data_IF_978467042677
#
_entry.id   IF_978467042677
#
_cell.length_a   1.000
_cell.length_b   1.000
_cell.length_c   1.000
_cell.angle_alpha   90.00
_cell.angle_beta   90.00
_cell.angle_gamma   90.00
#
_symmetry.space_group_name_H-M   'P 1'
#
loop_
_entity.id
_entity.type
_entity.pdbx_description
1 polymer ?
#
# COMPACT_ATOMS: atom_id res chain seq x y z
N UNK A 1 -0.19 4.88 7.09
CA UNK A 1 1.57 4.56 7.51
C UNK A 1 1.87 3.36 6.38
N UNK A 2 1.22 2.45 6.46
CA UNK A 2 1.11 0.69 6.36
C UNK A 2 0.60 1.25 4.08
N UNK A 3 0.39 2.27 4.19
CA UNK A 3 0.70 1.92 2.71
C UNK A 3 1.97 2.78 2.33
N UNK A 4 1.98 3.94 2.79
CA UNK A 4 3.07 4.67 2.56
C UNK A 4 4.51 4.30 3.45
N UNK A 5 4.57 3.46 3.66
CA UNK A 5 6.31 3.31 3.86
C UNK A 5 6.58 2.11 3.39
N UNK A 6 6.08 1.80 2.24
CA UNK A 6 6.39 0.38 1.46
C UNK A 6 7.04 1.26 0.19
N UNK A 7 8.60 1.89 0.16
CA UNK A 7 8.77 2.00 -1.06
C UNK A 7 10.13 1.63 -1.93
N UNK A 8 9.47 0.17 -1.25
CA UNK A 8 10.04 -0.79 -2.39
C UNK A 8 8.87 -2.05 -2.80
N UNK A 9 8.82 -2.76 -3.73
CA UNK A 9 7.57 -4.00 -4.07
C UNK A 9 8.16 -4.28 -2.68
N UNK A 10 6.49 -5.00 -1.76
CA UNK A 10 6.72 -5.79 -0.82
C UNK A 10 6.34 -6.86 -0.85
N UNK A 11 7.33 -7.40 -0.20
CA UNK A 11 6.75 -9.21 0.34
C UNK A 11 5.45 -8.80 1.79
N UNK A 12 3.91 -9.20 1.03
CA UNK A 12 3.21 -9.15 2.16
C UNK A 12 2.99 -10.09 3.60
N UNK A 13 3.81 -10.93 3.23
CA UNK A 13 4.46 -11.53 4.32
C UNK A 13 4.78 -10.35 5.86
N UNK A 14 5.85 -9.65 5.06
CA UNK A 14 6.25 -9.07 5.92
C UNK A 14 5.91 -7.61 6.47
N UNK A 15 4.47 -7.06 5.91
CA UNK A 15 4.22 -5.38 5.97
C UNK A 15 3.60 -5.63 7.03
N UNK A 16 2.85 -6.21 7.55
CA UNK A 16 2.33 -6.41 9.11
C UNK A 16 2.88 -6.05 9.79
N UNK A 17 4.35 -7.33 10.38
CA UNK A 17 5.18 -6.55 10.88
C UNK A 17 5.88 -5.40 11.19
N UNK A 18 6.40 -5.25 9.22
CA UNK A 18 6.93 -3.68 9.47
C UNK A 18 6.09 -2.80 10.22
N UNK A 19 4.64 -2.96 9.65
CA UNK A 19 3.76 -1.65 10.16
C UNK A 19 3.63 -1.62 11.67
N UNK A 20 3.84 -2.97 12.02
CA UNK A 20 3.57 -2.40 13.51
C UNK A 20 4.47 -1.76 14.18
N UNK A 21 5.97 -2.92 13.72
CA UNK A 21 6.81 -1.99 14.30
C UNK A 21 7.04 -0.35 14.09
N UNK A 22 6.71 -0.02 13.23
CA UNK A 22 6.61 1.61 12.35
C UNK A 22 5.91 1.81 13.25
N UNK A 23 4.43 1.77 13.97
CA UNK A 23 3.50 1.91 14.44
C UNK A 23 4.03 2.19 15.83
N UNK A 24 4.97 1.15 16.79
CA UNK A 24 5.09 1.27 18.20
C UNK A 24 6.29 2.43 18.38
N UNK A 25 7.36 2.66 17.18
CA UNK A 25 8.22 3.78 16.93
C UNK A 25 7.62 4.93 16.73
N UNK A 26 6.79 5.17 16.76
CA UNK A 26 5.31 6.69 16.26
C UNK A 26 5.15 6.70 16.97
N UNK A 27 3.97 5.75 17.98
CA UNK A 27 3.22 6.08 19.17
C UNK A 27 4.21 6.25 20.28
N UNK A 28 5.58 6.41 20.13
CA UNK A 28 6.66 6.25 21.63
C UNK A 28 7.22 7.36 21.25
N UNK A 29 7.50 8.03 19.54
CA UNK A 29 8.89 9.07 19.70
C UNK A 29 8.00 10.24 18.97
N UNK A 30 6.64 10.09 18.89
CA UNK A 30 5.72 11.41 17.70
C UNK A 30 4.40 11.57 18.93
N UNK A 31 4.81 13.20 19.14
CA UNK A 31 3.41 13.70 19.73
C UNK A 31 2.13 14.20 18.53
N UNK A 32 1.01 13.73 18.10
CA UNK A 32 0.59 14.19 17.38
C UNK A 32 -0.84 14.38 18.09
N UNK A 33 -0.99 15.86 18.10
CA UNK A 33 -2.10 16.97 18.01
C UNK A 33 -3.00 17.28 17.17
N UNK A 34 -3.85 17.96 17.25
CA UNK A 34 -5.12 18.34 16.02
C UNK A 34 -4.01 19.01 15.46
N UNK A 35 -3.32 20.07 15.84
CA UNK A 35 -2.91 21.06 14.80
C UNK A 35 -1.44 21.06 15.00
N UNK A 36 -0.58 19.75 15.77
CA UNK A 36 0.66 19.98 15.54
C UNK A 36 0.88 18.12 15.38
N UNK A 37 2.24 18.03 14.71
CA UNK A 37 3.38 16.79 14.77
C UNK A 37 4.49 17.31 14.78
N UNK A 38 5.22 16.51 15.64
CA UNK A 38 6.77 16.98 16.50
C UNK A 38 7.23 15.46 16.80
N UNK A 39 8.61 15.65 16.38
CA UNK A 39 9.37 13.74 16.97
C UNK A 39 9.83 14.33 18.35
N UNK A 40 9.39 13.36 19.30
CA UNK A 40 9.82 13.87 20.31
C UNK A 40 11.18 13.64 20.79
N UNK A 41 11.74 14.38 21.78
CA UNK A 41 13.30 13.95 22.09
C UNK A 41 13.77 12.76 22.38
N UNK A 42 13.07 12.07 22.76
CA UNK A 42 12.64 10.39 22.76
C UNK A 42 13.77 9.57 21.69
N UNK A 43 13.51 10.35 20.30
CA UNK A 43 13.49 9.59 19.23
C UNK A 43 15.23 9.89 19.17
N UNK A 44 16.16 10.99 19.80
CA UNK A 44 17.57 11.11 19.86
C UNK A 44 18.20 9.71 20.34
N UNK A 45 17.49 9.22 20.98
CA UNK A 45 17.83 8.00 21.82
C UNK A 45 17.89 6.50 20.85
N UNK A 46 17.23 6.87 19.80
CA UNK A 46 17.41 5.52 18.80
C UNK A 46 18.48 5.82 18.11
N UNK A 47 19.04 4.74 17.53
CA UNK A 47 20.31 4.09 16.89
C UNK A 47 19.94 4.90 15.15
N UNK A 48 20.77 5.56 14.51
CA UNK A 48 20.72 6.37 13.49
C UNK A 48 19.63 5.98 12.42
N UNK A 49 19.94 4.95 12.35
CA UNK A 49 19.17 3.74 10.86
C UNK A 49 17.52 4.19 11.59
N UNK A 50 17.47 3.72 12.44
CA UNK A 50 16.10 3.61 13.11
C UNK A 50 15.49 4.74 12.86
N UNK A 51 15.92 6.06 14.21
CA UNK A 51 15.81 7.38 13.28
C UNK A 51 15.64 7.54 11.90
N UNK A 52 16.43 7.68 11.19
CA UNK A 52 16.14 7.97 9.66
C UNK A 52 15.09 7.15 9.15
N UNK A 53 14.70 5.95 9.00
CA UNK A 53 13.32 5.28 8.87
C UNK A 53 12.34 5.87 9.01
N UNK A 54 12.43 6.08 10.76
CA UNK A 54 11.12 6.63 11.21
C UNK A 54 10.81 8.03 10.70
N UNK A 55 11.96 9.09 10.47
CA UNK A 55 11.74 10.17 9.78
C UNK A 55 11.33 10.50 8.44
N UNK A 56 11.32 9.29 7.67
CA UNK A 56 11.24 9.05 6.62
C UNK A 56 9.79 8.45 6.40
N UNK A 57 9.51 7.41 7.08
CA UNK A 57 8.07 7.12 7.28
C UNK A 57 7.07 8.15 7.45
N UNK A 58 7.37 8.82 8.66
CA UNK A 58 6.58 9.81 8.87
C UNK A 58 6.46 10.83 7.97
N UNK A 59 7.69 11.35 6.88
CA UNK A 59 7.26 12.76 6.23
C UNK A 59 6.60 12.00 4.73
N UNK A 60 6.82 10.64 4.30
CA UNK A 60 5.93 9.60 3.40
C UNK A 60 4.59 10.30 3.87
N UNK A 61 4.37 9.90 4.83
CA UNK A 61 2.94 9.82 5.58
C UNK A 61 2.15 11.41 5.75
N UNK A 62 3.19 12.37 5.91
CA UNK A 62 2.80 13.79 5.72
C UNK A 62 2.74 14.50 4.40
N UNK A 63 3.69 13.95 3.55
CA UNK A 63 3.39 14.01 2.10
C UNK A 63 2.36 13.96 1.34
N UNK A 64 1.85 11.95 1.79
CA UNK A 64 0.60 11.21 1.43
C UNK A 64 -0.64 12.70 1.69
N UNK A 65 -0.68 12.63 3.28
CA UNK A 65 -1.15 13.74 4.01
C UNK A 65 -2.22 14.66 3.19
N UNK A 66 -0.84 15.66 2.56
CA UNK A 66 -0.98 16.41 1.79
C UNK A 66 -1.70 16.47 0.38
N UNK A 67 -1.17 15.19 0.01
CA UNK A 67 -1.80 15.45 -1.01
C UNK A 67 -3.51 15.04 -0.82
N UNK A 68 -3.56 13.82 -0.55
CA UNK A 68 -4.90 13.88 0.00
C UNK A 68 -5.64 14.86 0.55
N UNK A 69 -5.09 16.28 1.36
CA UNK A 69 -5.62 16.99 1.08
C UNK A 69 -6.39 18.18 0.09
N UNK A 70 -5.07 18.35 -0.72
CA UNK A 70 -5.16 18.94 -1.85
C UNK A 70 -6.06 17.98 -2.72
N UNK A 71 -6.64 17.08 -2.97
CA UNK A 71 -8.11 16.41 -3.52
C UNK A 71 -7.28 15.24 -4.34
N UNK A 72 -5.78 14.83 -4.11
CA UNK A 72 -5.52 13.40 -4.89
C UNK A 72 -5.89 12.31 -4.35
N UNK A 73 -5.74 10.93 -5.15
CA UNK A 73 -6.13 9.96 -4.65
C UNK A 73 -4.86 9.41 -5.03
N UNK A 74 -4.29 8.47 -4.05
CA UNK A 74 -3.00 8.12 -4.31
C UNK A 74 -3.41 6.84 -5.44
N UNK A 75 -2.91 6.50 -6.07
CA UNK A 75 -2.95 5.73 -7.46
C UNK A 75 -1.49 4.34 -7.33
N UNK A 76 -0.41 4.94 -7.12
CA UNK A 76 1.01 3.31 -7.25
C UNK A 76 1.76 3.90 -6.63
N UNK A 77 3.01 3.11 -6.42
CA UNK A 77 4.08 3.53 -6.61
C UNK A 77 4.98 3.63 -7.87
N UNK A 78 5.62 4.60 -7.87
CA UNK A 78 6.27 4.89 -9.23
C UNK A 78 7.01 3.60 -9.78
N UNK A 79 7.49 2.86 -9.21
CA UNK A 79 8.02 1.55 -9.72
C UNK A 79 7.30 0.70 -10.37
N UNK A 80 6.20 0.70 -9.88
CA UNK A 80 4.97 -0.54 -10.38
C UNK A 80 4.42 -0.21 -11.61
N UNK A 81 4.63 0.83 -12.08
CA UNK A 81 4.18 2.06 -13.63
C UNK A 81 5.21 1.53 -14.33
N UNK A 82 4.40 1.25 -15.67
CA UNK A 82 5.35 1.08 -17.02
C UNK A 82 5.11 2.31 -17.63
N UNK A 83 6.91 2.18 -17.56
CA UNK A 83 6.72 3.95 -18.82
C UNK A 83 6.85 3.45 -20.36
N UNK A 84 6.30 3.70 -21.22
CA UNK A 84 6.78 4.30 -22.85
C UNK A 84 8.21 4.68 -22.85
N UNK A 85 8.41 5.27 -22.55
CA UNK A 85 9.91 6.71 -22.68
C UNK A 85 10.64 6.40 -21.42
N UNK A 86 11.57 5.91 -21.78
CA UNK A 86 13.00 5.89 -20.60
C UNK A 86 13.66 7.02 -20.33
N UNK A 87 13.45 7.93 -19.16
CA UNK A 87 13.76 9.09 -18.78
C UNK A 87 15.05 8.90 -19.17
N UNK A 88 15.84 10.37 -19.01
CA UNK A 88 17.37 10.27 -18.96
C UNK A 88 18.34 10.25 -17.13
N UNK A 89 17.17 9.85 -16.53
CA UNK A 89 17.91 10.15 -15.16
C UNK A 89 17.46 8.62 -15.01
N UNK A 90 18.02 8.17 -13.89
CA UNK A 90 17.99 7.12 -12.61
C UNK A 90 17.21 7.18 -11.27
N UNK A 91 17.16 8.36 -10.89
CA UNK A 91 16.10 8.79 -10.16
C UNK A 91 14.81 9.00 -10.22
N UNK A 92 14.19 8.61 -9.62
CA UNK A 92 12.46 8.09 -9.91
C UNK A 92 11.90 8.75 -8.45
N UNK A 93 10.28 9.78 -9.24
CA UNK A 93 9.89 9.93 -8.21
C UNK A 93 9.51 8.77 -7.48
N UNK A 94 8.73 8.96 -6.06
CA UNK A 94 8.52 7.79 -5.04
C UNK A 94 6.96 7.49 -5.48
N UNK A 95 6.01 8.38 -5.67
CA UNK A 95 4.49 7.67 -5.79
C UNK A 95 3.83 8.47 -7.17
N UNK A 96 2.82 8.29 -7.26
CA UNK A 96 1.71 8.40 -8.57
C UNK A 96 0.83 8.96 -7.63
N UNK A 97 -0.13 9.77 -8.11
CA UNK A 97 -1.91 10.16 -7.54
C UNK A 97 -2.85 10.50 -8.71
N UNK A 98 -3.54 10.39 -9.21
CA UNK A 98 -4.99 10.81 -9.90
C UNK A 98 -5.76 11.53 -8.91
N UNK A 99 -6.67 12.55 -9.78
CA UNK A 99 -7.50 13.54 -8.84
C UNK A 99 -9.38 12.95 -9.66
N UNK A 100 -9.70 12.52 -9.45
CA UNK A 100 -11.21 12.19 -9.58
C UNK A 100 -11.89 13.44 -10.72
N UNK A 101 -12.27 12.53 -11.79
CA UNK A 101 -12.78 13.55 -13.45
C UNK A 101 -11.25 14.26 -13.69
N UNK A 102 -10.28 14.11 -13.14
CA UNK A 102 -8.84 13.89 -14.10
C UNK A 102 -8.38 12.81 -15.10
N UNK A 103 -7.82 13.16 -16.20
CA UNK A 103 -7.39 12.15 -17.14
C UNK A 103 -6.13 11.91 -16.93
N UNK A 104 -5.50 13.08 -16.65
CA UNK A 104 -3.65 12.78 -16.11
C UNK A 104 -3.30 12.38 -14.31
N UNK A 105 -2.33 12.69 -14.16
CA UNK A 105 -1.39 12.18 -13.19
C UNK A 105 -0.84 13.05 -12.83
N UNK A 106 -0.48 13.14 -10.96
CA UNK A 106 0.51 14.05 -10.68
C UNK A 106 1.56 12.88 -10.20
N UNK A 107 3.13 13.14 -10.73
CA UNK A 107 4.41 12.53 -9.62
C UNK A 107 4.34 13.34 -8.45
N UNK A 108 4.56 12.22 -7.55
CA UNK A 108 4.82 12.66 -6.17
C UNK A 108 6.59 12.26 -5.63
N UNK A 109 7.41 13.35 -5.37
CA UNK A 109 8.47 12.82 -4.65
C UNK A 109 8.16 13.22 -2.87
N UNK A 110 8.59 12.57 -2.06
CA UNK A 110 8.79 12.61 -0.53
C UNK A 110 9.98 13.14 -0.17
N UNK A 111 10.03 14.59 0.98
CA UNK A 111 11.29 14.65 1.79
C UNK A 111 10.62 14.91 3.22
N UNK A 112 11.90 14.28 4.33
CA UNK A 112 12.09 14.01 5.36
C UNK A 112 13.17 14.33 6.44
N UNK A 113 12.88 15.63 7.47
CA UNK A 113 14.47 15.75 8.08
C UNK A 113 14.05 15.84 9.11
N UNK A 114 14.90 15.57 10.37
CA UNK A 114 14.76 15.84 11.49
C UNK A 114 16.16 16.38 12.15
N UNK A 115 17.07 16.39 11.52
CA UNK A 115 18.55 17.89 11.62
C UNK A 115 19.08 18.28 11.04
N UNK A 116 18.50 18.98 9.90
CA UNK A 116 18.98 19.66 8.39
C UNK A 116 18.42 20.82 9.10
N UNK A 117 19.34 22.43 8.29
CA UNK A 117 18.66 24.00 8.42
C UNK A 117 17.64 24.01 7.70
N UNK A 118 16.57 25.07 7.92
CA UNK A 118 15.93 25.01 6.89
C UNK A 118 16.46 25.61 5.68
N UNK A 119 17.32 26.09 5.32
CA UNK A 119 18.06 26.55 4.40
C UNK A 119 18.49 25.71 3.45
N UNK A 120 18.47 24.36 4.28
CA UNK A 120 19.50 23.36 3.61
C UNK A 120 18.15 22.06 3.14
N UNK A 121 17.56 22.05 3.61
CA UNK A 121 16.46 21.40 3.80
C UNK A 121 16.00 21.62 2.28
N UNK A 122 15.45 23.41 2.27
CA UNK A 122 14.19 23.81 1.52
C UNK A 122 15.35 23.63 0.20
N UNK A 123 16.62 23.45 -0.15
CA UNK A 123 17.35 23.33 -1.68
C UNK A 123 17.15 21.46 -1.63
N UNK A 124 17.07 20.74 -0.54
CA UNK A 124 16.90 19.35 -1.44
C UNK A 124 15.64 18.73 -1.22
N UNK A 125 14.85 19.96 -1.09
CA UNK A 125 13.41 19.58 -1.50
C UNK A 125 12.98 20.20 -3.06
N UNK A 126 13.88 21.13 -3.24
CA UNK A 126 13.89 21.87 -5.14
C UNK A 126 14.32 20.88 -5.26
N UNK A 127 16.17 19.81 -5.19
CA UNK A 127 16.73 19.33 -5.64
C UNK A 127 15.82 17.83 -6.23
N UNK A 128 14.96 17.53 -5.15
CA UNK A 128 14.02 16.36 -5.72
C UNK A 128 12.88 16.81 -6.54
N UNK A 129 12.67 17.70 -6.48
CA UNK A 129 12.04 18.50 -7.55
C UNK A 129 12.61 18.41 -8.96
N UNK A 130 13.62 18.75 -9.20
CA UNK A 130 14.61 18.81 -10.33
C UNK A 130 14.64 17.67 -10.89
N UNK A 131 15.25 16.62 -10.15
CA UNK A 131 15.91 15.49 -10.33
C UNK A 131 15.57 14.23 -10.18
N UNK A 132 14.17 14.19 -9.76
CA UNK A 132 13.53 12.99 -9.47
C UNK A 132 12.16 13.01 -10.05
N UNK A 133 11.33 14.41 -9.60
CA UNK A 133 9.81 15.08 -10.96
C UNK A 133 10.03 15.52 -11.96
N UNK A 134 10.36 16.69 -12.12
CA UNK A 134 10.91 17.64 -13.35
C UNK A 134 10.90 16.56 -14.53
N UNK A 135 12.02 15.12 -14.79
CA UNK A 135 12.68 14.76 -15.64
C UNK A 135 11.11 13.65 -16.32
N UNK A 136 10.11 13.14 -15.51
CA UNK A 136 9.13 12.59 -15.89
C UNK A 136 7.97 13.50 -16.15
N UNK A 137 7.74 14.68 -16.31
CA UNK A 137 6.85 15.53 -16.38
C UNK A 137 6.56 15.28 -18.22
N UNK A 138 5.22 15.26 -18.40
CA UNK A 138 4.81 15.23 -20.29
C UNK A 138 4.96 13.57 -20.90
N UNK A 139 5.62 12.58 -19.33
CA UNK A 139 5.76 10.86 -20.22
C UNK A 139 5.05 10.35 -19.51
N UNK A 140 4.12 8.90 -20.73
CA UNK A 140 2.82 8.39 -20.13
C UNK A 140 3.60 7.19 -18.73
N UNK A 141 3.09 7.25 -17.92
CA UNK A 141 2.71 6.31 -17.08
C UNK A 141 1.96 6.10 -16.26
N UNK A 142 1.97 4.61 -16.59
CA UNK A 142 0.79 3.66 -16.49
C UNK A 142 -0.23 3.58 -17.14
N UNK A 143 -0.47 4.28 -18.73
CA UNK A 143 -1.32 5.07 -19.24
C UNK A 143 -1.70 6.01 -19.36
N UNK A 144 -1.30 6.99 -18.14
CA UNK A 144 -1.75 8.32 -18.43
C UNK A 144 -0.39 9.45 -18.03
N UNK A 145 -0.86 10.56 -18.61
CA UNK A 145 0.37 12.03 -18.80
C UNK A 145 0.38 12.25 -17.49
N UNK A 146 1.74 12.45 -16.66
CA UNK A 146 2.34 12.87 -16.05
C UNK A 146 2.21 14.57 -16.33
N UNK A 147 1.39 14.77 -16.25
CA UNK A 147 1.12 17.16 -16.47
C UNK A 147 1.67 17.54 -15.47
N UNK A 148 1.76 17.10 -14.31
CA UNK A 148 2.49 18.27 -13.09
C UNK A 148 2.81 17.05 -12.00
N UNK A 149 3.77 17.63 -10.92
CA UNK A 149 4.54 16.78 -9.51
C UNK A 149 4.38 17.74 -8.87
N UNK A 150 5.33 17.12 -7.53
CA UNK A 150 5.36 17.72 -6.37
C UNK A 150 6.52 16.85 -5.77
N UNK A 151 7.23 17.98 -5.27
CA UNK A 151 8.42 17.64 -4.36
C UNK A 151 7.62 18.00 -2.50
N UNK A 152 7.39 17.09 -1.52
CA UNK A 152 7.00 17.25 -0.70
C UNK A 152 8.18 17.30 0.21
N UNK A 153 8.38 18.19 1.13
CA UNK A 153 9.59 17.89 2.22
C UNK A 153 8.57 18.64 4.00
N UNK A 154 8.74 17.05 4.42
CA UNK A 154 8.47 17.89 6.15
C UNK A 154 9.77 18.16 7.11
N UNK A 155 9.62 19.50 7.30
CA UNK A 155 10.76 19.75 8.21
C UNK A 155 10.34 19.87 9.78
N UNK A 156 10.92 18.80 10.19
CA UNK A 156 10.21 18.41 11.39
C UNK A 156 11.74 18.70 12.60
N UNK A 157 12.29 19.27 12.46
CA UNK A 157 12.81 19.73 13.19
C UNK A 157 12.68 20.15 14.88
N UNK A 158 11.24 20.94 14.85
CA UNK A 158 10.83 21.84 16.23
C UNK A 158 10.20 20.74 16.68
N UNK A 159 10.73 21.23 17.91
CA UNK A 159 10.07 20.19 19.04
C UNK A 159 8.79 20.37 19.16
N UNK A 160 7.88 20.96 18.11
CA UNK A 160 6.25 21.99 18.62
C UNK A 160 5.27 21.64 16.83
N UNK A 161 6.08 21.46 16.24
CA UNK A 161 5.33 21.34 14.80
C UNK A 161 6.30 21.47 13.48
N UNK A 162 5.57 21.01 12.59
CA UNK A 162 6.45 20.11 11.31
C UNK A 162 5.90 21.37 10.39
N UNK A 163 7.03 22.00 9.40
CA UNK A 163 6.96 22.89 8.46
C UNK A 163 6.81 21.92 7.61
N UNK A 164 5.93 22.10 6.26
CA UNK A 164 5.92 21.70 5.04
C UNK A 164 6.55 22.68 3.87
N UNK A 165 7.27 21.77 3.12
CA UNK A 165 8.16 22.96 1.98
C UNK A 165 7.57 22.18 0.32
N UNK A 166 7.27 22.95 0.43
CA UNK A 166 6.50 22.09 -1.66
C UNK A 166 7.14 22.98 -2.87
N UNK A 167 7.89 21.80 -3.47
CA UNK A 167 8.26 22.59 -4.34
C UNK A 167 7.27 21.70 -5.86
N UNK A 168 6.64 22.41 -6.83
CA UNK A 168 5.79 22.06 -7.55
C UNK A 168 5.38 22.75 -8.94
N UNK A 169 5.51 21.71 -9.89
CA UNK A 169 4.75 22.35 -11.42
C UNK A 169 3.49 23.17 -11.18
N UNK A 170 3.87 24.83 -11.75
CA UNK A 170 3.43 26.08 -11.79
C UNK A 170 2.19 25.72 -13.22
N UNK A 171 3.00 25.24 -14.16
CA UNK A 171 1.88 25.33 -15.55
C UNK A 171 1.94 23.81 -15.47
N UNK A 172 0.82 23.11 -15.91
CA UNK A 172 0.65 21.06 -16.61
C UNK A 172 1.66 21.18 -17.51
N UNK A 173 2.73 20.18 -17.40
CA UNK A 173 3.04 20.14 -18.74
C UNK A 173 2.78 19.27 -20.14
N UNK A 174 2.20 19.50 -21.13
CA UNK A 174 2.00 19.16 -22.32
C UNK A 174 2.64 17.90 -22.28
N UNK A 175 1.38 17.03 -22.97
CA UNK A 175 1.86 15.33 -23.87
C UNK A 175 3.02 15.51 -24.34
N UNK A 176 3.62 14.50 -24.54
CA UNK A 176 4.76 14.32 -26.04
C UNK A 176 3.85 14.63 -27.10
N UNK A 177 4.37 15.04 -27.87
CA UNK A 177 4.00 14.41 -29.38
C UNK A 177 3.46 13.27 -29.74
N UNK A 178 4.02 12.45 -29.30
CA UNK A 178 4.17 11.09 -30.07
C UNK A 178 2.88 10.19 -28.76
N UNK A 179 3.07 10.59 -27.09
CA UNK A 179 2.29 9.64 -26.68
C UNK A 179 0.52 9.87 -26.64
N UNK A 180 -0.14 8.54 -27.07
CA UNK A 180 -1.00 8.06 -26.92
C UNK A 180 -2.26 8.83 -25.72
N UNK A 181 -3.66 9.28 -26.45
CA UNK A 181 -4.51 9.78 -25.62
C UNK A 181 -4.31 9.22 -23.84
N UNK A 182 -4.26 9.80 -22.68
CA UNK A 182 -4.07 9.86 -21.76
C UNK A 182 -5.45 9.21 -20.97
N UNK A 183 -5.05 7.78 -19.96
CA UNK A 183 -6.52 6.25 -19.59
C UNK A 183 -5.57 7.14 -18.25
N UNK A 184 -5.97 7.18 -17.38
CA UNK A 184 -5.64 7.12 -15.73
C UNK A 184 -6.20 5.66 -15.06
N UNK A 185 -6.96 5.19 -15.77
CA UNK A 185 -7.91 3.85 -15.41
C UNK A 185 -6.58 2.51 -15.06
N UNK A 186 -5.62 2.43 -15.39
CA UNK A 186 -4.52 1.07 -15.05
C UNK A 186 -4.00 2.08 -13.55
N UNK A 187 -3.69 3.50 -13.98
CA UNK A 187 -3.15 3.92 -12.58
C UNK A 187 -3.80 3.57 -11.18
N UNK A 188 -4.91 3.90 -11.87
CA UNK A 188 -6.32 4.21 -10.09
C UNK A 188 -6.48 2.59 -9.78
N UNK A 189 -6.15 1.62 -11.00
CA UNK A 189 -5.98 -0.33 -10.31
C UNK A 189 -5.14 -0.58 -9.68
N UNK A 190 -3.59 0.53 -9.77
CA UNK A 190 -2.89 0.06 -9.11
C UNK A 190 -2.78 0.28 -7.69
N UNK A 191 -3.53 1.26 -7.33
CA UNK A 191 -3.91 1.57 -5.49
C UNK A 191 -4.49 0.04 -4.96
N UNK A 192 -5.61 -0.49 -5.44
CA UNK A 192 -6.30 -1.47 -5.33
C UNK A 192 -5.81 -2.31 -5.43
N UNK A 193 -4.55 -2.81 -6.60
CA UNK A 193 -3.89 -4.11 -6.39
C UNK A 193 -2.85 -4.20 -5.31
N UNK A 194 -2.55 -2.89 -5.12
CA UNK A 194 -1.78 -3.04 -3.87
C UNK A 194 -2.86 -3.37 -2.63
N UNK A 195 -3.80 -2.83 -2.40
CA UNK A 195 -4.22 -3.22 -1.34
C UNK A 195 -4.75 -4.78 -1.13
N UNK A 196 -4.91 -5.39 -2.61
CA UNK A 196 -5.09 -6.81 -3.40
C UNK A 196 -4.36 -7.09 -2.57
N UNK A 197 -2.50 -7.11 -2.60
CA UNK A 197 -1.65 -7.06 -2.11
C UNK A 197 -1.79 -7.44 -0.36
N UNK A 198 -2.09 -6.15 0.09
CA UNK A 198 -1.90 -6.63 1.36
C UNK A 198 -3.14 -7.35 2.16
N UNK A 199 -4.36 -7.60 1.34
CA UNK A 199 -5.21 -8.00 1.77
C UNK A 199 -5.20 -9.80 1.62
N UNK A 200 -4.39 -10.36 0.56
CA UNK A 200 -4.22 -11.79 -0.29
C UNK A 200 -3.41 -11.96 -0.18
N UNK A 201 -1.93 -11.41 -0.45
CA UNK A 201 -0.88 -11.46 -0.40
C UNK A 201 -0.46 -11.36 -1.98
N UNK A 202 0.79 -11.18 -2.36
CA UNK A 202 1.54 -10.76 -3.31
C UNK A 202 1.23 -11.48 -4.92
N UNK A 203 0.99 -12.54 -4.53
CA UNK A 203 0.97 -13.61 -5.89
C UNK A 203 -0.60 -13.13 -6.19
N UNK A 204 -1.65 -12.82 -5.64
CA UNK A 204 -3.34 -12.41 -5.89
C UNK A 204 -2.65 -11.19 -6.49
N UNK A 205 -2.08 -10.53 -6.21
CA UNK A 205 -1.87 -8.83 -6.63
C UNK A 205 -1.14 -9.21 -8.08
N UNK A 206 -0.30 -9.96 -7.92
CA UNK A 206 0.63 -9.86 -9.34
C UNK A 206 -0.59 -10.69 -10.52
N UNK A 207 -0.95 -11.55 -9.95
CA UNK A 207 -2.02 -12.10 -11.06
C UNK A 207 -3.29 -11.39 -11.54
N UNK A 208 -3.52 -10.52 -10.37
CA UNK A 208 -5.10 -9.29 -10.84
C UNK A 208 -4.20 -8.43 -11.84
N UNK A 209 -2.79 -7.89 -11.63
CA UNK A 209 -2.03 -7.11 -12.53
C UNK A 209 -1.95 -7.96 -13.40
N UNK A 210 -1.50 -9.15 -13.95
CA UNK A 210 -1.46 -9.61 -15.41
C UNK A 210 -2.59 -9.99 -15.56
N UNK A 211 -3.63 -10.21 -15.13
CA UNK A 211 -5.25 -10.27 -15.79
C UNK A 211 -5.24 -11.66 -15.61
N UNK A 212 -4.44 -12.60 -15.14
CA UNK A 212 -4.90 -14.18 -15.06
C UNK A 212 -5.41 -14.47 -13.33
N UNK A 213 -5.80 -13.38 -11.96
CA UNK A 213 -6.65 -14.15 -11.23
C UNK A 213 -7.82 -13.71 -11.71
N UNK A 214 -8.73 -14.68 -11.47
CA UNK A 214 -10.24 -14.73 -11.53
C UNK A 214 -11.09 -14.82 -10.55
N UNK A 215 -11.58 -13.91 -9.90
CA UNK A 215 -12.47 -13.09 -8.78
C UNK A 215 -13.18 -14.18 -8.34
N UNK A 216 -13.98 -14.55 -9.22
CA UNK A 216 -15.38 -15.36 -9.42
C UNK A 216 -15.11 -17.06 -8.79
N UNK A 217 -14.02 -17.55 -9.05
CA UNK A 217 -13.27 -18.88 -8.28
C UNK A 217 -12.91 -18.65 -6.77
N UNK A 218 -13.06 -17.40 -6.31
CA UNK A 218 -12.54 -17.19 -4.98
C UNK A 218 -13.70 -17.13 -4.44
N UNK A 219 -13.51 -17.82 -3.28
CA UNK A 219 -14.72 -17.02 -1.86
C UNK A 219 -13.75 -16.05 -0.87
N UNK A 220 -14.73 -14.94 -0.99
CA UNK A 220 -14.64 -13.70 -0.30
C UNK A 220 -15.23 -14.10 1.15
N UNK A 221 -14.55 -13.29 2.27
CA UNK A 221 -15.28 -13.27 3.75
C UNK A 221 -15.59 -11.67 3.65
N UNK A 222 -17.09 -11.34 4.27
CA UNK A 222 -16.99 -9.80 4.30
C UNK A 222 -17.13 -10.15 5.82
N UNK A 223 -17.51 -8.63 6.77
CA UNK A 223 -17.74 -8.10 8.11
C UNK A 223 -18.86 -7.12 8.14
N UNK A 224 -19.40 -6.54 9.06
CA UNK A 224 -20.65 -5.84 8.94
C UNK A 224 -19.40 -4.93 10.07
N UNK A 225 -19.06 -3.45 9.88
CA UNK A 225 -18.20 -2.46 10.63
C UNK A 225 -18.63 -1.17 10.30
N UNK A 226 -19.19 -0.42 11.59
CA UNK A 226 -19.08 0.70 11.21
C UNK A 226 -20.62 1.30 10.05
N UNK A 227 -21.27 0.62 10.23
CA UNK A 227 -22.33 1.01 9.38
C UNK A 227 -22.46 0.10 7.98
N UNK A 228 -21.71 -0.49 7.34
CA UNK A 228 -20.86 -0.71 6.40
C UNK A 228 -20.57 -1.82 6.57
N UNK A 229 -20.45 -3.11 5.19
CA UNK A 229 -19.73 -4.07 4.27
C UNK A 229 -18.31 -3.89 3.98
N UNK A 230 -18.01 -4.86 4.77
CA UNK A 230 -15.99 -4.92 4.08
C UNK A 230 -15.47 -6.27 4.12
N UNK A 231 -15.07 -5.86 2.59
CA UNK A 231 -14.44 -7.62 2.45
C UNK A 231 -13.04 -7.67 3.73
N UNK A 232 -12.73 -8.86 3.90
CA UNK A 232 -11.78 -8.63 4.75
C UNK A 232 -10.79 -9.61 4.16
N UNK A 233 -9.10 -9.47 4.41
CA UNK A 233 -7.89 -9.69 4.11
C UNK A 233 -7.96 -11.31 4.92
N UNK A 234 -7.15 -12.40 4.15
CA UNK A 234 -6.98 -13.33 4.40
C UNK A 234 -4.96 -13.50 4.71
N UNK A 235 -4.85 -14.03 5.99
CA UNK A 235 -3.54 -13.97 5.74
C UNK A 235 -2.85 -15.56 5.41
N UNK A 236 -1.63 -15.15 4.65
CA UNK A 236 -1.28 -16.40 4.16
C UNK A 236 -0.55 -16.75 5.39
N UNK A 237 -1.09 -17.84 6.38
CA UNK A 237 -0.25 -18.30 7.06
C UNK A 237 0.60 -19.44 6.12
N UNK A 238 1.70 -20.21 6.56
CA UNK A 238 2.44 -20.86 5.99
C UNK A 238 1.73 -22.12 6.46
N UNK A 239 1.07 -23.00 5.15
CA UNK A 239 0.15 -24.41 5.67
C UNK A 239 0.71 -24.92 6.43
N UNK A 240 2.06 -25.00 6.95
CA UNK A 240 2.27 -26.07 7.93
C UNK A 240 1.66 -26.11 8.98
N UNK A 241 1.12 -25.07 9.83
CA UNK A 241 0.61 -24.59 10.43
C UNK A 241 -0.91 -25.22 11.05
N UNK A 242 -1.60 -25.15 9.75
CA UNK A 242 -2.58 -26.13 9.87
C UNK A 242 -2.56 -28.02 10.42
N UNK A 243 -1.40 -28.16 10.08
CA UNK A 243 -1.65 -29.61 9.56
C UNK A 243 -1.20 -30.15 11.15
N UNK A 244 -1.01 -29.50 12.13
CA UNK A 244 -0.54 -30.46 13.78
C UNK A 244 -1.70 -30.10 14.49
N UNK A 245 -3.18 -29.54 13.70
CA UNK A 245 -4.17 -29.30 14.26
C UNK A 245 -5.47 -30.51 13.86
N UNK A 246 -5.03 -30.88 13.44
CA UNK A 246 -5.74 -32.43 13.05
C UNK A 246 -5.18 -33.70 13.01
N UNK A 247 -4.43 -34.00 14.20
CA UNK A 247 -3.45 -35.10 14.73
C UNK A 247 -5.09 -35.00 16.57
N UNK A 248 -5.66 -35.36 16.82
CA UNK A 248 -6.25 -35.62 17.89
C UNK A 248 -6.02 -36.73 18.44
N UNK A 249 -5.39 -36.37 19.47
CA UNK A 249 -4.82 -36.94 20.87
C UNK A 249 -3.03 -36.32 20.46
N UNK A 250 -3.05 -35.86 21.11
CA UNK A 250 -2.03 -35.88 22.48
C UNK A 250 -2.10 -34.27 23.45
N UNK A 251 -1.65 -34.23 24.57
CA UNK A 251 -1.77 -33.20 25.56
C UNK A 251 -0.76 -31.81 25.36
N UNK A 252 -0.94 -31.08 25.58
CA UNK A 252 -0.50 -29.91 26.03
C UNK A 252 0.85 -28.94 25.22
N UNK A 253 0.56 -28.26 24.53
CA UNK A 253 0.89 -26.56 24.05
C UNK A 253 -0.02 -25.60 24.39
N UNK A 254 -0.42 -25.36 25.09
CA UNK A 254 -1.39 -23.81 25.26
C UNK A 254 -0.85 -23.25 23.79
N UNK A 255 -1.79 -23.84 22.79
CA UNK A 255 -1.89 -22.61 21.50
C UNK A 255 -3.49 -21.74 21.90
N UNK A 256 -3.22 -20.54 22.08
CA UNK A 256 -4.40 -19.35 22.29
C UNK A 256 -4.54 -19.35 21.08
N UNK A 257 -5.70 -20.07 20.28
CA UNK A 257 -6.77 -19.99 19.50
C UNK A 257 -7.29 -18.50 19.14
N UNK A 258 -7.22 -17.60 20.09
CA UNK A 258 -7.98 -16.54 19.76
C UNK A 258 -7.36 -15.45 19.27
N UNK A 259 -5.88 -15.97 19.52
CA UNK A 259 -4.76 -15.10 18.42
C UNK A 259 -4.16 -15.88 17.57
N UNK A 260 -4.82 -16.78 16.86
CA UNK A 260 -4.29 -16.93 15.32
C UNK A 260 -6.23 -16.25 14.53
N UNK A 261 -5.60 -15.41 14.53
CA UNK A 261 -6.66 -14.06 13.23
C UNK A 261 -5.95 -14.67 12.23
N UNK A 262 -6.99 -15.89 11.47
CA UNK A 262 -6.92 -16.20 9.75
C UNK A 262 -6.78 -14.80 8.85
N UNK A 263 -7.76 -13.43 9.22
CA UNK A 263 -7.72 -12.16 9.12
C UNK A 263 -6.55 -11.39 9.18
N UNK A 264 -5.81 -10.59 8.66
CA UNK A 264 -4.69 -9.94 8.89
C UNK A 264 -5.05 -8.33 9.09
N UNK A 265 -6.18 -8.29 9.26
CA UNK A 265 -6.95 -6.84 9.81
C UNK A 265 -7.38 -5.80 8.61
N UNK A 266 -6.89 -6.25 7.48
CA UNK A 266 -7.17 -5.50 6.01
C UNK A 266 -8.09 -5.60 5.31
N UNK A 267 -8.84 -4.26 5.54
CA UNK A 267 -10.54 -4.72 4.33
C UNK A 267 -10.60 -3.65 3.30
N UNK A 268 -11.49 -4.20 2.72
CA UNK A 268 -11.97 -2.88 1.77
C UNK A 268 -13.17 -2.21 1.44
N UNK A 269 -13.78 -1.50 1.80
CA UNK A 269 -15.25 -1.57 1.60
C UNK A 269 -15.84 -2.18 0.78
N UNK A 270 -17.03 -2.75 0.69
CA UNK A 270 -17.45 -3.35 -0.48
C UNK A 270 -17.90 -2.94 -1.76
N UNK A 271 -18.42 -1.95 -1.58
CA UNK A 271 -18.82 -0.91 -2.96
C UNK A 271 -17.58 -0.56 -3.89
N UNK A 272 -16.23 -0.02 -3.66
CA UNK A 272 -15.17 -0.07 -3.73
C UNK A 272 -14.63 -1.27 -4.13
N UNK A 273 -15.08 -2.34 -3.33
CA UNK A 273 -14.21 -3.87 -3.88
C UNK A 273 -15.43 -4.19 -5.08
N UNK A 274 -16.55 -3.70 -5.57
CA UNK A 274 -16.94 -4.01 -6.56
C UNK A 274 -16.27 -3.04 -8.21
N UNK A 275 -16.27 -2.13 -7.44
CA UNK A 275 -15.72 -1.33 -8.51
C UNK A 275 -14.60 -1.75 -8.86
N UNK A 276 -13.08 -2.27 -8.37
CA UNK A 276 -12.46 -3.02 -8.02
C UNK A 276 -12.24 -3.94 -9.35
N UNK A 277 -13.38 -4.94 -8.51
CA UNK A 277 -13.50 -6.01 -9.35
C UNK A 277 -14.10 -6.14 -11.08
N UNK A 278 -15.13 -5.06 -11.13
CA UNK A 278 -15.56 -4.84 -12.35
C UNK A 278 -14.93 -3.97 -13.03
N UNK A 279 -13.62 -2.86 -12.31
CA UNK A 279 -12.46 -2.66 -12.92
C UNK A 279 -11.82 -3.87 -13.51
N UNK A 280 -11.33 -4.56 -13.05
CA UNK A 280 -10.67 -5.84 -13.57
C UNK A 280 -11.20 -6.45 -14.83
N UNK A 281 -12.69 -7.28 -14.61
CA UNK A 281 -13.42 -7.27 -15.69
C UNK A 281 -13.37 -7.21 -17.09
N UNK A 282 -13.22 -5.45 -16.75
CA UNK A 282 -13.58 -4.97 -18.41
C UNK A 282 -12.53 -4.35 -18.83
N UNK A 283 -12.63 -4.28 -20.13
CA UNK A 283 -11.79 -4.27 -21.62
C UNK A 283 -11.04 -2.19 -21.19
N UNK A 284 -10.13 -2.13 -21.53
CA UNK A 284 -9.48 -0.71 -21.36
C UNK A 284 -9.96 -0.02 -21.92
N UNK A 285 -10.53 0.03 -23.08
CA UNK A 285 -11.50 1.05 -23.57
C UNK A 285 -12.64 1.20 -23.17
N UNK A 286 -13.39 0.42 -21.86
CA UNK A 286 -14.71 0.84 -21.50
C UNK A 286 -14.55 1.86 -20.53
N UNK A 287 -15.61 2.11 -19.95
CA UNK A 287 -15.67 2.84 -19.13
C UNK A 287 -14.55 2.68 -17.58
N UNK A 288 -14.55 3.08 -16.88
CA UNK A 288 -13.58 3.05 -15.77
C UNK A 288 -14.23 3.49 -13.96
N UNK A 289 -14.72 1.96 -13.74
CA UNK A 289 -15.56 2.11 -12.48
C UNK A 289 -15.25 2.20 -11.34
N UNK A 290 -13.80 2.95 -11.43
CA UNK A 290 -12.74 3.71 -10.56
C UNK A 290 -12.48 5.35 -10.62
N UNK A 291 -13.23 5.92 -11.43
CA UNK A 291 -13.31 7.30 -11.99
C UNK A 291 -14.63 7.66 -10.92
N UNK A 292 -15.24 6.71 -10.68
CA UNK A 292 -16.54 7.40 -10.14
C UNK A 292 -16.71 6.86 -8.65
N UNK A 293 -15.56 6.73 -7.39
CA UNK A 293 -15.48 5.85 -6.60
C UNK A 293 -15.20 7.70 -5.53
N UNK A 294 -16.43 8.01 -4.82
CA UNK A 294 -16.53 8.72 -3.79
C UNK A 294 -15.42 8.96 -2.81
N UNK A 295 -14.89 10.20 -2.34
CA UNK A 295 -14.13 10.19 -0.93
C UNK A 295 -15.12 9.71 0.00
N UNK A 296 -14.58 8.44 0.82
CA UNK A 296 -15.12 8.34 2.15
C UNK A 296 -15.20 9.38 3.28
N UNK A 297 -16.24 9.64 3.86
CA UNK A 297 -16.82 10.46 4.75
C UNK A 297 -16.01 10.82 5.95
N UNK A 298 -15.89 12.00 6.17
CA UNK A 298 -14.70 12.27 7.10
C UNK A 298 -15.53 11.75 9.02
N UNK A 299 -16.27 11.86 8.88
CA UNK A 299 -17.46 11.43 10.46
C UNK A 299 -16.83 9.45 10.66
N UNK A 300 -17.46 9.00 9.25
CA UNK A 300 -16.47 7.75 9.11
C UNK A 300 -15.27 6.98 9.23
N UNK A 301 -14.39 8.42 8.92
CA UNK A 301 -12.69 7.88 9.60
C UNK A 301 -12.38 8.34 10.93
N UNK A 302 -13.21 9.46 11.08
CA UNK A 302 -12.83 9.47 12.58
C UNK A 302 -13.39 8.45 13.58
N UNK A 303 -14.77 7.68 13.23
CA UNK A 303 -15.26 6.49 13.95
C UNK A 303 -14.58 5.86 13.67
N UNK A 304 -13.86 5.34 12.32
CA UNK A 304 -12.85 4.20 12.41
C UNK A 304 -11.53 4.13 13.32
N UNK A 305 -11.00 5.31 13.81
CA UNK A 305 -10.20 5.48 14.69
C UNK A 305 -10.71 5.50 15.75
N UNK A 306 -11.53 6.73 16.34
CA UNK A 306 -12.32 5.81 17.79
C UNK A 306 -12.30 4.28 18.04
N UNK A 307 -12.89 3.48 16.89
CA UNK A 307 -13.05 2.08 17.01
C UNK A 307 -11.32 1.37 17.40
N UNK A 308 -10.44 2.37 17.21
CA UNK A 308 -9.22 1.72 17.45
C UNK A 308 -8.68 0.46 16.12
N UNK A 309 -9.13 1.60 14.54
CA UNK A 309 -8.78 1.07 13.49
C UNK A 309 -8.83 2.31 12.94
N UNK A 310 -8.46 2.44 11.15
CA UNK A 310 -7.73 3.27 10.71
C UNK A 310 -8.47 3.01 9.27
N UNK A 311 -8.90 3.87 8.66
CA UNK A 311 -9.93 4.24 7.62
C UNK A 311 -9.31 5.51 6.66
N UNK A 312 -9.21 4.48 5.44
CA UNK A 312 -8.55 5.62 4.40
C UNK A 312 -10.11 6.36 3.27
N UNK A 313 -9.62 7.56 2.92
CA UNK A 313 -10.59 8.02 1.65
C UNK A 313 -10.85 7.34 0.54
N UNK A 314 -10.06 6.39 0.36
CA UNK A 314 -10.19 5.31 -0.74
C UNK A 314 -10.74 3.86 -0.62
N UNK A 315 -11.46 4.20 0.78
CA UNK A 315 -12.21 2.77 1.41
C UNK A 315 -11.18 1.50 1.71
N UNK A 316 -9.96 1.70 1.70
CA UNK A 316 -9.05 0.99 2.29
C UNK A 316 -9.38 0.93 3.94
N UNK A 317 -9.36 0.14 4.24
CA UNK A 317 -9.52 0.06 6.23
C UNK A 317 -8.44 -1.21 6.50
N UNK A 318 -7.96 -0.47 7.93
CA UNK A 318 -7.61 -1.58 8.81
C UNK A 318 -8.80 -1.58 9.73
N UNK A 319 -8.92 -2.65 10.33
CA UNK A 319 -10.08 -3.39 11.20
C UNK A 319 -9.61 -2.66 12.78
N UNK A 320 -10.75 -2.08 13.14
CA UNK A 320 -10.29 -2.34 14.74
C UNK A 320 -10.49 -3.48 16.01
N UNK A 321 -10.11 -3.15 16.82
CA UNK A 321 -10.27 -4.51 17.77
C UNK A 321 -11.54 -4.56 17.93
N UNK A 322 -12.80 -4.09 17.56
CA UNK A 322 -14.42 -4.07 18.23
C UNK A 322 -14.95 -4.85 17.12
N UNK A 323 -14.44 -5.24 16.33
CA UNK A 323 -14.68 -5.96 14.97
C UNK A 323 -14.68 -7.85 15.48
N UNK A 324 -14.16 -8.16 16.67
CA UNK A 324 -13.95 -9.69 16.95
C UNK A 324 -14.95 -10.80 17.20
N UNK A 325 -16.09 -10.57 17.68
CA UNK A 325 -17.21 -10.45 18.00
C UNK A 325 -18.26 -10.41 16.33
N UNK A 326 -18.03 -9.90 15.26
CA UNK A 326 -18.68 -9.60 14.49
C UNK A 326 -19.21 -10.64 13.34
N UNK A 327 -20.58 -10.97 13.43
CA UNK A 327 -20.92 -12.31 12.27
C UNK A 327 -20.10 -12.05 10.51
N UNK A 328 -19.40 -12.92 10.32
CA UNK A 328 -18.99 -12.94 8.99
C UNK A 328 -19.56 -13.68 7.88
N UNK A 329 -19.68 -12.90 6.83
CA UNK A 329 -20.51 -13.57 5.37
C UNK A 329 -19.72 -13.98 4.48
N UNK A 330 -19.53 -15.32 3.95
CA UNK A 330 -19.39 -15.82 2.88
C UNK A 330 -20.27 -15.05 1.41
N UNK A 331 -18.98 -14.25 0.86
CA UNK A 331 -19.52 -13.95 -0.54
C UNK A 331 -18.36 -14.51 -1.72
N UNK A 332 -19.23 -14.62 -2.94
CA UNK A 332 -18.73 -15.34 -4.02
C UNK A 332 -19.33 -13.78 -5.69
N UNK A 333 -17.93 -13.33 -6.16
CA UNK A 333 -18.52 -12.41 -7.11
C UNK A 333 -18.69 -12.62 -8.51
N UNK A 334 -19.95 -11.93 -8.23
CA UNK A 334 -20.57 -12.70 -9.94
C UNK A 334 -20.25 -11.51 -10.94
N UNK A 335 -19.57 -11.95 -12.06
CA UNK A 335 -18.78 -10.49 -12.93
C UNK A 335 -20.05 -10.20 -13.74
N UNK A 336 -21.46 -11.02 -14.50
CA UNK A 336 -22.03 -10.97 -15.41
C UNK A 336 -22.57 -9.85 -14.74
N UNK A 337 -22.71 -9.66 -13.02
CA UNK A 337 -23.53 -9.23 -12.43
C UNK A 337 -22.95 -7.30 -11.72
N UNK A 338 -21.89 -7.39 -11.79
CA UNK A 338 -20.82 -6.31 -11.45
C UNK A 338 -21.67 -6.56 -9.68
N UNK A 339 -21.68 -7.77 -8.80
CA UNK A 339 -21.85 -7.73 -7.50
C UNK A 339 -21.51 -9.05 -6.99
N UNK A 340 -21.30 -8.98 -5.67
CA UNK A 340 -21.28 -10.12 -4.72
C UNK A 340 -22.41 -11.12 -4.28
N UNK A 341 -22.52 -12.17 -4.16
CA UNK A 341 -23.46 -12.79 -4.12
C UNK A 341 -23.11 -13.32 -2.61
N UNK A 342 -24.11 -13.30 -1.55
CA UNK A 342 -24.18 -13.95 -0.36
C UNK A 342 -24.53 -15.35 -0.59
N UNK A 343 -23.23 -16.09 0.14
CA UNK A 343 -23.46 -17.49 0.58
C UNK A 343 -24.01 -17.98 1.66
N UNK A 344 -23.45 -17.88 2.75
CA UNK A 344 -23.80 -17.90 4.10
C UNK A 344 -23.55 -17.14 4.95
N UNK A 345 -23.84 -17.07 6.06
CA UNK A 345 -23.50 -16.20 7.15
C UNK A 345 -23.27 -17.17 8.21
N UNK A 346 -21.65 -16.71 8.77
CA UNK A 346 -21.24 -17.76 9.66
C UNK A 346 -21.02 -17.34 10.83
N UNK A 347 -20.88 -17.49 12.11
CA UNK A 347 -21.25 -16.98 13.43
C UNK A 347 -19.30 -17.52 13.74
N UNK A 348 -18.43 -16.97 13.87
CA UNK A 348 -16.85 -17.11 14.49
C UNK A 348 -16.50 -18.05 15.36
N UNK A 349 -17.93 -17.85 16.27
CA UNK A 349 -17.60 -18.96 17.50
C UNK A 349 -17.98 -20.19 17.32
N UNK A 350 -18.23 -20.83 15.90
CA UNK A 350 -18.19 -22.02 15.77
C UNK A 350 -17.31 -22.49 14.71
N UNK A 351 -16.51 -23.49 14.94
CA UNK A 351 -15.12 -23.69 14.35
C UNK A 351 -15.52 -23.67 13.05
N UNK A 352 -14.49 -23.03 12.31
CA UNK A 352 -14.92 -22.89 10.64
C UNK A 352 -14.02 -23.89 10.21
N UNK A 353 -15.68 -24.61 9.62
CA UNK A 353 -15.31 -25.79 8.82
C UNK A 353 -14.18 -25.75 8.03
N UNK A 354 -13.27 -26.58 8.10
CA UNK A 354 -12.41 -27.15 7.05
C UNK A 354 -12.39 -27.16 5.38
N UNK A 355 -13.69 -26.65 4.85
CA UNK A 355 -13.47 -26.99 3.08
C UNK A 355 -13.13 -25.84 3.11
N UNK A 356 -13.49 -24.70 3.51
CA UNK A 356 -13.24 -23.54 3.39
C UNK A 356 -11.63 -22.85 2.95
N UNK A 357 -10.82 -23.51 3.64
CA UNK A 357 -9.03 -23.72 3.02
C UNK A 357 -8.78 -24.83 1.91
N UNK A 358 -9.87 -25.53 1.56
CA UNK A 358 -9.29 -26.35 0.96
C UNK A 358 -9.39 -25.98 -0.77
N UNK A 359 -10.45 -25.63 -1.17
CA UNK A 359 -10.63 -24.75 -2.62
C UNK A 359 -9.57 -23.84 -3.03
N UNK A 360 -8.61 -23.24 -1.85
CA UNK A 360 -7.67 -22.27 -2.41
C UNK A 360 -6.22 -23.16 -2.59
N UNK A 361 -6.42 -24.61 -2.48
CA UNK A 361 -5.32 -25.47 -2.76
C UNK A 361 -5.04 -25.89 -4.11
N UNK A 362 -5.79 -25.85 -4.85
CA UNK A 362 -5.95 -26.17 -6.20
C UNK A 362 -4.70 -25.29 -7.67
N UNK A 363 -4.48 -24.42 -7.36
CA UNK A 363 -3.59 -23.12 -7.68
C UNK A 363 -2.22 -23.80 -7.64
N UNK A 364 -1.70 -24.77 -9.14
CA UNK A 364 -0.39 -25.11 -9.15
C UNK A 364 0.34 -24.90 -8.60
N UNK A 365 1.32 -25.42 -7.52
CA UNK A 365 2.56 -25.36 -7.32
C UNK A 365 3.39 -24.75 -8.57
N UNK A 366 3.66 -23.37 -8.46
CA UNK A 366 4.88 -22.80 -9.42
C UNK A 366 6.47 -23.59 -8.72
N UNK A 367 6.62 -24.41 -9.00
CA UNK A 367 7.99 -24.70 -8.53
C UNK A 367 8.78 -23.71 -9.12
N UNK A 368 9.32 -23.01 -8.14
CA UNK A 368 10.73 -21.96 -8.22
C UNK A 368 12.10 -22.80 -8.62
N UNK A 369 12.44 -22.74 -10.41
CA UNK A 369 13.51 -22.70 -10.99
C UNK A 369 14.24 -22.05 -9.76
N UNK A 370 15.41 -22.26 -8.86
CA UNK A 370 16.36 -21.40 -8.66
C UNK A 370 17.13 -21.43 -10.26
N UNK A 371 17.57 -19.77 -10.76
CA UNK A 371 18.08 -19.69 -11.57
C UNK A 371 19.59 -19.39 -11.10
N UNK A 372 20.65 -20.60 -11.03
CA UNK A 372 22.14 -20.02 -10.47
C UNK A 372 22.61 -19.00 -11.10
N UNK A 373 22.63 -17.56 -9.99
CA UNK A 373 24.09 -17.15 -10.13
C UNK A 373 25.24 -17.79 -10.62
N UNK A 374 25.33 -17.37 -11.80
CA UNK A 374 26.98 -17.70 -12.15
C UNK A 374 28.01 -17.00 -11.47
N UNK A 375 28.56 -17.43 -10.16
CA UNK A 375 29.87 -17.02 -9.75
C UNK A 375 30.62 -16.01 -10.31
N UNK A 376 30.54 -14.92 -10.18
CA UNK A 376 31.68 -13.73 -10.53
C UNK A 376 33.06 -14.12 -10.19
N UNK A 377 33.44 -14.24 -11.14
CA UNK A 377 35.41 -14.95 -10.95
C UNK A 377 35.94 -13.53 -10.20
N UNK A 378 35.92 -12.87 -9.08
CA UNK A 378 36.51 -11.93 -8.65
C UNK A 378 38.32 -12.12 -8.33
N UNK A 379 39.24 -12.29 -9.32
CA UNK A 379 40.74 -12.17 -9.19
C UNK A 379 40.71 -11.74 -8.06
N UNK A 380 41.17 -12.12 -6.92
CA UNK A 380 41.78 -11.74 -5.45
C UNK A 380 43.30 -11.23 -6.03
N UNK A 381 43.55 -9.99 -6.30
CA UNK A 381 44.90 -9.54 -6.22
C UNK A 381 45.50 -9.07 -4.37
N UNK A 382 46.01 -10.50 -4.15
CA UNK A 382 46.91 -10.60 -3.13
C UNK A 382 48.48 -9.58 -3.39
N UNK A 383 48.53 -8.56 -2.65
CA UNK A 383 49.57 -7.52 -2.69
C UNK A 383 50.73 -7.88 -1.54
N UNK A 384 51.61 -8.60 -1.77
CA UNK A 384 52.33 -9.48 -0.51
C UNK A 384 53.45 -7.85 -0.31
N UNK A 385 53.30 -7.10 0.85
CA UNK A 385 54.55 -6.45 1.12
C UNK A 385 55.96 -7.05 1.51
N UNK A 386 56.47 -6.89 0.84
CA UNK A 386 58.20 -7.65 1.30
C UNK A 386 58.62 -6.24 2.47
N UNK A 387 59.15 -6.51 3.49
CA UNK A 387 59.49 -5.93 4.63
C UNK A 387 61.07 -6.27 3.93
N UNK A 388 62.21 -4.68 3.53
CA UNK A 388 63.32 -4.89 4.27
C UNK A 388 63.56 -3.20 4.21
#
# INVERSE_FOLDING_TARGET
>A
MARCSHLHPIDAAAVTFESEGCRHLIAKHVDERPNDFSILPSAKRLKDFSRTHMVGVAGAGIAYLQMIRDGYVWCDHFENLHMRRKPRTKRTPDFVFSRPGQIDVAVTESKATHGSSRKQFKRTVESGYLKQVEPYLGFEIGGAIASHGFSIGSWMTSPTRAELLIDHTAVPAPAGSDDPPSNPKLVRRGNYLTVLSLMFGPAIAAAARAGTWVPSETEFLAVHWLDRDWLIGLSELPRPALWVAASQNETSAGIDWDHVRLSNDFALELGVARALFSSLASADDEFDPLAELGRMDDALIARAREAGGALYPDGFAVLGKDKADAPVTVLNWNPQQGHFKQQEEVKVADELSVPVLQRASEIQTWTFEHEREKPKTEQLRLTVGRSD
#
